data_IF_078234438042
#
_entry.id   IF_078234438042
#
_cell.length_a   1.000
_cell.length_b   1.000
_cell.length_c   1.000
_cell.angle_alpha   90.00
_cell.angle_beta   90.00
_cell.angle_gamma   90.00
#
_symmetry.space_group_name_H-M   'P 1'
#
loop_
_entity.id
_entity.type
_entity.pdbx_description
1 polymer ?
#
# COMPACT_ATOMS: atom_id res chain seq x y z
N UNK A 1 -27.81 -11.83 6.08
CA UNK A 1 -27.04 -11.87 6.65
C UNK A 1 -26.91 -10.70 8.42
N UNK A 2 -26.32 -9.45 7.76
CA UNK A 2 -25.94 -8.19 8.21
C UNK A 2 -27.36 -7.45 8.96
N UNK A 3 -28.53 -7.64 8.72
CA UNK A 3 -29.62 -7.44 9.04
C UNK A 3 -30.01 -8.09 10.36
N UNK A 4 -29.70 -9.10 10.37
CA UNK A 4 -29.91 -9.92 11.56
C UNK A 4 -29.11 -9.45 12.71
N UNK A 5 -28.10 -9.58 12.67
CA UNK A 5 -27.18 -8.75 13.69
C UNK A 5 -27.35 -8.09 13.92
N UNK A 6 -27.83 -6.60 13.34
CA UNK A 6 -28.80 -5.43 14.40
C UNK A 6 -29.74 -5.78 15.05
N UNK A 7 -30.58 -6.91 14.45
CA UNK A 7 -31.73 -7.11 15.38
C UNK A 7 -31.02 -7.39 16.63
N UNK A 8 -30.33 -8.82 15.96
CA UNK A 8 -29.76 -9.32 17.32
C UNK A 8 -28.89 -8.38 18.71
N UNK A 9 -28.67 -7.52 18.14
CA UNK A 9 -27.80 -6.35 19.04
C UNK A 9 -29.00 -5.75 19.37
N UNK A 10 -30.18 -5.02 18.85
CA UNK A 10 -31.43 -4.43 19.40
C UNK A 10 -32.24 -5.17 20.17
N UNK A 11 -32.35 -6.77 20.23
CA UNK A 11 -32.82 -7.54 21.61
C UNK A 11 -31.79 -8.04 22.69
N UNK A 12 -30.81 -8.38 22.24
CA UNK A 12 -29.35 -8.23 23.39
C UNK A 12 -29.84 -6.74 24.38
N UNK A 13 -30.03 -5.54 23.64
CA UNK A 13 -30.06 -4.50 24.10
C UNK A 13 -31.56 -4.47 25.31
N UNK A 14 -32.37 -4.59 24.21
CA UNK A 14 -33.81 -4.93 25.39
C UNK A 14 -33.52 -5.32 26.23
N UNK A 15 -32.89 -6.59 26.51
CA UNK A 15 -32.60 -7.60 27.83
C UNK A 15 -32.10 -6.88 28.56
N UNK A 16 -30.76 -6.25 28.21
CA UNK A 16 -29.85 -5.62 29.07
C UNK A 16 -30.48 -4.37 29.95
N UNK A 17 -31.83 -3.95 29.03
CA UNK A 17 -32.62 -2.50 29.74
C UNK A 17 -33.19 -3.50 31.09
N UNK A 18 -33.82 -4.92 31.04
CA UNK A 18 -34.17 -5.21 32.10
C UNK A 18 -33.69 -5.91 33.19
N UNK A 19 -31.85 -6.91 32.22
CA UNK A 19 -30.90 -7.00 33.61
C UNK A 19 -29.87 -6.75 32.95
N UNK A 20 -29.45 -5.45 33.10
CA UNK A 20 -27.80 -5.12 32.98
C UNK A 20 -26.33 -5.60 33.09
N UNK A 21 -26.95 -6.89 33.92
CA UNK A 21 -25.75 -8.35 34.57
C UNK A 21 -26.19 -9.56 33.43
N UNK A 22 -26.92 -9.44 32.79
CA UNK A 22 -26.88 -10.94 32.24
C UNK A 22 -26.44 -11.04 30.95
N UNK A 23 -25.11 -11.92 31.50
CA UNK A 23 -23.95 -12.12 30.49
C UNK A 23 -23.98 -13.01 29.32
N UNK A 24 -25.19 -14.00 28.79
CA UNK A 24 -25.76 -14.40 28.09
C UNK A 24 -26.12 -12.75 26.73
N UNK A 25 -27.26 -12.06 27.22
CA UNK A 25 -27.50 -11.15 26.16
C UNK A 25 -25.92 -9.86 25.74
N UNK A 26 -25.10 -9.93 27.16
CA UNK A 26 -24.10 -9.39 26.47
C UNK A 26 -22.87 -10.05 25.33
N UNK A 27 -22.93 -11.15 25.79
CA UNK A 27 -21.93 -12.39 24.86
C UNK A 27 -22.45 -12.30 23.22
N UNK A 28 -24.30 -12.30 23.49
CA UNK A 28 -24.75 -12.36 22.15
C UNK A 28 -24.86 -10.72 21.36
N UNK A 29 -24.89 -9.61 22.24
CA UNK A 29 -24.50 -7.84 21.77
C UNK A 29 -22.73 -8.25 21.07
N UNK A 30 -22.01 -8.92 22.13
CA UNK A 30 -20.41 -8.71 21.20
C UNK A 30 -20.26 -9.29 20.53
N UNK A 31 -20.82 -10.48 20.00
CA UNK A 31 -20.79 -11.66 18.92
C UNK A 31 -21.24 -10.81 17.87
N UNK A 32 -22.20 -10.47 17.75
CA UNK A 32 -23.20 -9.59 16.89
C UNK A 32 -22.38 -8.19 16.48
N UNK A 33 -21.69 -7.78 17.02
CA UNK A 33 -20.70 -6.47 16.90
C UNK A 33 -19.55 -6.43 16.40
N UNK A 34 -19.06 -8.34 16.92
CA UNK A 34 -18.05 -8.47 16.02
C UNK A 34 -18.03 -8.87 14.75
N UNK A 35 -19.04 -9.73 14.34
CA UNK A 35 -20.07 -10.00 13.03
C UNK A 35 -20.13 -8.79 12.10
N UNK A 36 -20.61 -7.46 12.95
CA UNK A 36 -20.42 -6.66 12.43
C UNK A 36 -19.29 -5.70 11.82
N UNK A 37 -17.92 -5.99 12.38
CA UNK A 37 -16.57 -5.84 12.21
C UNK A 37 -16.59 -4.54 13.47
N UNK A 38 -17.58 -4.17 14.28
CA UNK A 38 -17.22 -3.15 15.53
C UNK A 38 -16.57 -4.01 16.59
N UNK A 39 -15.04 -3.82 16.22
CA UNK A 39 -14.15 -4.96 17.20
C UNK A 39 -14.63 -3.86 18.28
N UNK A 40 -14.01 -2.63 18.31
CA UNK A 40 -13.96 -1.58 19.66
C UNK A 40 -15.09 -2.11 20.82
N UNK A 41 -16.53 -1.72 19.62
CA UNK A 41 -17.47 -1.38 20.66
C UNK A 41 -18.12 -3.36 21.39
N UNK A 42 -17.19 -4.26 20.54
CA UNK A 42 -17.48 -5.58 20.97
C UNK A 42 -16.46 -6.17 22.12
N UNK A 43 -15.58 -5.11 22.31
CA UNK A 43 -14.55 -5.29 23.11
C UNK A 43 -15.07 -4.38 24.59
N UNK A 44 -15.32 -3.04 24.63
CA UNK A 44 -16.37 -2.81 25.63
C UNK A 44 -17.54 -3.99 26.62
N UNK A 45 -18.76 -4.61 25.26
CA UNK A 45 -19.36 -5.36 25.89
C UNK A 45 -18.61 -6.50 26.52
N UNK A 46 -17.40 -7.28 25.84
CA UNK A 46 -17.13 -8.42 27.14
C UNK A 46 -16.49 -8.23 27.96
N UNK A 47 -15.55 -7.23 28.00
CA UNK A 47 -14.97 -6.49 29.27
C UNK A 47 -15.89 -6.22 30.52
N UNK A 48 -17.45 -5.22 30.11
CA UNK A 48 -18.44 -5.47 31.46
C UNK A 48 -19.27 -6.65 31.21
N UNK A 49 -19.23 -7.90 30.64
CA UNK A 49 -19.51 -9.51 30.72
C UNK A 49 -18.31 -9.94 31.48
N UNK A 50 -17.41 -9.56 31.17
CA UNK A 50 -15.94 -10.15 32.32
C UNK A 50 -15.92 -9.51 34.05
N UNK A 51 -16.15 -8.38 33.90
CA UNK A 51 -16.38 -7.68 35.17
C UNK A 51 -17.74 -8.09 35.62
N UNK A 52 -19.05 -8.64 35.31
CA UNK A 52 -20.11 -9.11 36.47
C UNK A 52 -19.54 -10.73 36.35
N UNK A 53 -19.00 -11.28 35.23
CA UNK A 53 -18.64 -12.77 35.68
C UNK A 53 -17.13 -13.38 35.03
N UNK A 54 -15.70 -13.09 35.73
CA UNK A 54 -14.84 -13.01 35.18
C UNK A 54 -14.27 -14.48 34.46
N UNK A 55 -15.28 -15.59 35.01
CA UNK A 55 -15.21 -16.73 34.69
C UNK A 55 -16.29 -17.37 33.32
N UNK A 56 -16.65 -16.47 32.98
CA UNK A 56 -18.01 -16.18 31.83
C UNK A 56 -17.23 -17.19 30.39
N UNK A 57 -17.60 -18.35 30.59
CA UNK A 57 -16.96 -19.23 29.36
C UNK A 57 -16.92 -18.30 28.22
N UNK A 58 -18.48 -18.42 27.24
CA UNK A 58 -18.66 -17.73 26.28
C UNK A 58 -17.84 -15.93 25.93
N UNK A 59 -17.62 -15.07 26.71
CA UNK A 59 -17.18 -14.21 27.10
C UNK A 59 -15.49 -14.19 27.16
N UNK A 60 -15.12 -14.97 27.63
CA UNK A 60 -13.86 -15.48 27.14
C UNK A 60 -13.41 -15.43 26.14
N UNK A 61 -14.09 -16.26 25.52
CA UNK A 61 -14.29 -17.00 24.05
C UNK A 61 -13.88 -16.39 22.97
N UNK A 62 -15.33 -15.21 23.18
CA UNK A 62 -15.42 -14.20 22.19
C UNK A 62 -14.15 -13.00 22.09
N UNK A 63 -13.92 -13.14 23.54
CA UNK A 63 -12.29 -12.41 23.99
C UNK A 63 -11.34 -12.30 22.79
N UNK A 64 -11.11 -13.97 22.96
CA UNK A 64 -9.69 -14.82 22.01
C UNK A 64 -10.12 -14.43 20.60
N UNK A 65 -11.59 -14.87 20.33
CA UNK A 65 -11.50 -14.65 19.21
C UNK A 65 -11.47 -13.15 18.35
N UNK A 66 -12.38 -12.04 19.45
CA UNK A 66 -12.17 -10.63 19.03
C UNK A 66 -10.74 -10.10 18.55
N UNK A 67 -10.15 -10.52 19.90
CA UNK A 67 -8.58 -10.72 19.23
C UNK A 67 -7.85 -11.01 18.08
N UNK A 68 -8.00 -12.61 18.08
CA UNK A 68 -7.49 -13.21 16.52
C UNK A 68 -7.87 -12.64 15.53
N UNK A 69 -9.11 -12.25 15.14
CA UNK A 69 -10.15 -11.04 14.33
C UNK A 69 -9.04 -9.92 13.92
N UNK A 70 -8.74 -8.62 14.94
CA UNK A 70 -8.11 -7.55 15.15
C UNK A 70 -7.00 -7.77 14.79
N UNK A 71 -6.26 -9.00 15.09
CA UNK A 71 -4.90 -8.96 14.71
C UNK A 71 -4.66 -9.23 13.16
N UNK A 72 -5.64 -10.23 12.52
CA UNK A 72 -5.50 -11.03 11.37
C UNK A 72 -6.27 -9.75 10.65
N UNK A 73 -6.74 -9.03 10.83
CA UNK A 73 -7.00 -7.40 9.79
C UNK A 73 -6.00 -6.78 10.15
N UNK A 74 -5.17 -6.59 11.03
CA UNK A 74 -3.67 -5.32 11.16
C UNK A 74 -3.10 -5.81 10.16
N UNK A 75 -2.37 -7.37 10.25
CA UNK A 75 -1.58 -8.25 9.50
C UNK A 75 -1.73 -7.72 8.19
N UNK A 76 -3.13 -7.95 7.78
CA UNK A 76 -3.33 -7.82 6.54
C UNK A 76 -3.34 -6.20 5.82
N UNK A 77 -3.47 -5.66 6.71
CA UNK A 77 -3.53 -3.81 6.51
C UNK A 77 -2.04 -3.80 6.23
N UNK A 78 -1.15 -4.49 7.15
CA UNK A 78 0.08 -3.99 7.23
C UNK A 78 1.28 -4.59 5.59
N UNK A 79 0.79 -6.26 5.54
CA UNK A 79 1.08 -6.55 4.54
C UNK A 79 0.61 -5.56 3.31
N UNK A 80 -0.43 -5.24 2.51
CA UNK A 80 -1.15 -4.77 2.05
C UNK A 80 -0.25 -3.15 1.63
N UNK A 81 0.09 -2.59 2.65
CA UNK A 81 0.28 -1.53 2.82
C UNK A 81 2.80 -1.56 2.42
N UNK A 82 2.98 -2.86 2.77
CA UNK A 82 4.27 -3.17 2.44
C UNK A 82 4.32 -3.09 1.06
N UNK A 83 3.21 -3.78 0.24
CA UNK A 83 3.12 -4.08 -1.27
C UNK A 83 2.86 -2.80 -1.95
N UNK A 84 1.93 -1.93 -1.59
CA UNK A 84 2.12 -0.60 -2.04
C UNK A 84 3.15 0.30 -2.12
N UNK A 85 3.80 0.17 -0.78
CA UNK A 85 5.28 0.97 -1.03
C UNK A 85 6.72 0.25 -1.82
N UNK A 86 6.38 -0.97 -1.76
CA UNK A 86 7.46 -1.71 -2.39
C UNK A 86 6.91 -1.64 -4.25
N UNK A 87 5.63 -1.29 -5.00
CA UNK A 87 5.22 -1.05 -6.00
C UNK A 87 5.32 0.10 -6.36
N UNK A 88 5.07 1.25 -5.65
CA UNK A 88 5.52 2.74 -5.76
C UNK A 88 7.48 2.86 -5.84
N UNK A 89 7.94 2.00 -4.93
CA UNK A 89 9.55 2.30 -4.94
C UNK A 89 9.93 1.80 -6.50
N UNK A 90 9.44 0.29 -6.83
CA UNK A 90 9.87 0.03 -8.30
C UNK A 90 9.60 1.33 -9.53
N UNK A 91 8.17 1.57 -9.14
CA UNK A 91 7.97 2.43 -10.55
C UNK A 91 8.69 4.05 -10.21
N UNK A 92 9.02 4.30 -9.22
CA UNK A 92 9.91 5.30 -8.99
C UNK A 92 11.32 4.93 -9.89
N UNK A 93 12.13 3.90 -9.46
CA UNK A 93 12.98 3.55 -9.92
C UNK A 93 13.03 3.08 -11.71
N UNK A 94 11.88 2.77 -12.20
CA UNK A 94 11.80 2.38 -13.45
C UNK A 94 11.50 3.79 -14.64
N UNK A 95 10.93 4.67 -14.00
CA UNK A 95 10.91 6.12 -14.28
C UNK A 95 12.22 6.61 -14.57
N UNK A 96 12.75 6.88 -13.25
CA UNK A 96 14.39 7.03 -13.12
C UNK A 96 15.38 6.91 -14.45
N UNK A 97 14.85 5.12 -14.63
CA UNK A 97 16.20 4.61 -15.13
C UNK A 97 15.81 4.88 -16.79
N UNK A 98 14.48 4.99 -17.07
CA UNK A 98 14.03 5.29 -18.41
C UNK A 98 14.19 7.24 -19.13
N UNK A 99 14.54 7.67 -18.08
CA UNK A 99 15.21 9.46 -17.82
C UNK A 99 16.32 9.43 -18.38
N UNK A 100 17.10 8.54 -17.62
CA UNK A 100 18.57 8.42 -18.09
C UNK A 100 19.11 7.61 -19.06
N UNK A 101 18.58 6.78 -19.69
CA UNK A 101 18.54 5.91 -21.03
C UNK A 101 18.24 6.96 -22.06
N UNK A 102 17.35 8.12 -21.72
CA UNK A 102 16.75 9.15 -22.77
C UNK A 102 18.07 10.29 -22.51
N UNK A 103 18.69 10.35 -21.41
CA UNK A 103 19.74 11.53 -21.41
C UNK A 103 21.15 10.85 -21.80
N UNK A 104 21.43 9.54 -21.78
CA UNK A 104 22.91 8.56 -22.43
C UNK A 104 22.41 9.17 -24.26
N UNK A 105 21.26 8.52 -24.45
CA UNK A 105 20.71 8.89 -25.86
C UNK A 105 21.18 9.82 -26.75
N UNK A 106 20.84 11.08 -26.09
CA UNK A 106 20.98 12.61 -26.80
C UNK A 106 21.76 13.03 -26.60
N UNK A 107 22.99 12.04 -25.12
CA UNK A 107 24.35 12.62 -25.32
C UNK A 107 25.09 11.90 -26.98
N UNK A 108 24.53 10.72 -26.63
CA UNK A 108 24.88 10.03 -27.92
C UNK A 108 24.74 10.67 -29.15
N UNK A 109 24.00 11.31 -29.60
CA UNK A 109 23.47 11.88 -30.48
C UNK A 109 24.18 13.37 -30.91
N UNK A 110 24.48 13.93 -29.91
CA UNK A 110 25.00 15.03 -29.69
C UNK A 110 26.81 14.78 -29.74
N UNK A 111 27.21 13.95 -29.59
CA UNK A 111 28.73 13.81 -30.17
C UNK A 111 28.77 13.18 -31.39
N UNK A 112 27.70 12.57 -32.24
CA UNK A 112 27.66 12.21 -32.97
C UNK A 112 27.51 13.42 -34.34
N UNK A 113 26.67 14.41 -34.13
CA UNK A 113 26.95 15.52 -34.66
C UNK A 113 28.26 16.45 -34.67
N UNK A 114 28.45 16.57 -33.29
CA UNK A 114 30.52 17.01 -33.44
C UNK A 114 31.32 16.49 -33.84
N UNK A 115 31.51 14.91 -34.20
CA UNK A 115 32.42 14.15 -34.74
C UNK A 115 32.05 14.49 -36.30
N UNK A 116 30.82 14.56 -36.47
CA UNK A 116 30.60 15.15 -38.55
C UNK A 116 31.04 16.61 -38.65
N UNK A 117 30.75 17.32 -37.64
CA UNK A 117 31.15 18.78 -38.11
C UNK A 117 33.06 19.09 -37.77
N UNK A 118 33.41 18.13 -36.93
CA UNK A 118 34.83 18.10 -37.36
C UNK A 118 35.72 16.82 -38.48
N UNK A 119 34.82 16.20 -38.58
CA UNK A 119 35.23 15.62 -40.17
C UNK A 119 34.55 16.18 -40.99
N UNK A 120 33.64 16.79 -41.45
CA UNK A 120 33.15 17.89 -42.50
C UNK A 120 34.63 19.09 -42.27
N UNK A 121 35.21 19.92 -41.19
CA UNK A 121 35.99 20.77 -41.28
C UNK A 121 37.41 20.06 -41.73
N UNK A 122 37.92 19.04 -41.56
CA UNK A 122 39.10 18.59 -41.98
C UNK A 122 39.30 17.83 -43.23
N UNK A 123 37.73 17.52 -43.92
CA UNK A 123 37.48 16.95 -44.88
C UNK A 123 37.67 18.72 -46.10
N UNK A 124 37.56 19.92 -45.65
CA UNK A 124 37.22 20.40 -46.38
C UNK A 124 38.81 21.39 -46.24
N UNK A 125 39.59 20.95 -44.97
CA UNK A 125 41.17 21.66 -44.99
C UNK A 125 41.75 20.99 -45.90
N UNK A 126 41.89 19.33 -46.10
CA UNK A 126 42.26 18.92 -46.59
C UNK A 126 42.52 19.22 -48.23
N UNK A 127 41.38 19.37 -48.39
CA UNK A 127 40.99 20.00 -49.74
C UNK A 127 41.78 21.11 -50.25
N UNK A 128 41.32 22.25 -49.28
CA UNK A 128 41.90 23.48 -49.73
C UNK A 128 43.29 23.41 -49.66
N UNK A 129 43.68 22.72 -48.55
CA UNK A 129 45.16 22.00 -48.77
C UNK A 129 45.70 21.66 -50.51
N UNK A 130 45.11 20.96 -50.52
CA UNK A 130 45.46 20.26 -52.19
C UNK A 130 45.07 21.49 -53.28
N UNK A 131 44.08 22.23 -53.34
CA UNK A 131 44.36 23.08 -54.15
C UNK A 131 45.16 23.83 -54.27
N UNK A 132 45.54 24.56 -53.06
CA UNK A 132 47.28 25.32 -53.21
C UNK A 132 48.36 25.11 -53.42
N UNK A 133 48.75 23.37 -53.36
CA UNK A 133 49.63 22.76 -53.48
C UNK A 133 49.27 22.39 -55.08
N UNK A 134 48.48 22.44 -56.12
CA UNK A 134 48.45 22.50 -56.97
C UNK A 134 48.95 23.49 -57.88
N UNK A 135 48.55 24.79 -57.37
CA UNK A 135 48.49 25.85 -57.84
C UNK A 135 49.76 26.46 -57.86
N UNK A 136 50.83 25.79 -56.84
CA UNK A 136 52.36 25.83 -56.24
C UNK A 136 53.01 25.00 -57.29
N UNK A 137 52.78 24.36 -58.12
CA UNK A 137 53.30 23.37 -58.81
C UNK A 137 53.25 23.81 -60.56
N UNK A 138 52.05 24.67 -60.83
CA UNK A 138 52.38 25.57 -61.77
C UNK A 138 53.07 26.71 -62.12
#
# INVERSE_FOLDING_TARGET
MLGQYNKAIIWADKALQVDPKHCSSLCTKSNSLRLLKMFKQSMVVIEQSLQINPNHFDSLRAKGESIFLINRYMLKSKEQLLFCNFYFNIKIIEIKSRNIQKLEQGLGYLLMIFILKITYLVFNYEKKLLIMQNKLRL
#
